data_IF_133784021905
#
_entry.id   IF_133784021905
#
_cell.length_a   1.000
_cell.length_b   1.000
_cell.length_c   1.000
_cell.angle_alpha   90.00
_cell.angle_beta   90.00
_cell.angle_gamma   90.00
#
_symmetry.space_group_name_H-M   'P 1'
#
loop_
_entity.id
_entity.type
_entity.pdbx_description
1 polymer ?
#
# COMPACT_ATOMS: atom_id res chain seq x y z
N UNK A 1 -19.13 -17.09 6.54
CA UNK A 1 -18.21 -17.80 7.57
C UNK A 1 -18.99 -17.49 9.04
N UNK A 2 -19.76 -16.71 9.01
CA UNK A 2 -19.94 -17.10 10.58
C UNK A 2 -21.18 -17.95 11.13
N UNK A 3 -21.73 -18.25 9.75
CA UNK A 3 -22.97 -19.46 9.74
C UNK A 3 -22.88 -20.37 9.62
N UNK A 4 -21.34 -20.72 8.95
CA UNK A 4 -20.81 -21.69 8.63
C UNK A 4 -19.94 -22.87 9.54
N UNK A 5 -19.59 -21.79 10.12
CA UNK A 5 -18.77 -22.11 11.56
C UNK A 5 -19.06 -21.19 12.93
N UNK A 6 -19.71 -22.01 13.68
CA UNK A 6 -20.53 -21.06 15.20
C UNK A 6 -19.38 -20.78 15.64
N UNK A 7 -18.06 -21.41 16.48
CA UNK A 7 -17.32 -21.80 17.02
C UNK A 7 -16.25 -21.03 16.37
N UNK A 8 -15.75 -20.59 15.41
CA UNK A 8 -15.09 -19.79 14.85
C UNK A 8 -14.56 -18.55 15.57
N UNK A 9 -13.10 -18.00 16.00
CA UNK A 9 -12.97 -16.99 16.40
C UNK A 9 -13.35 -15.70 15.95
N UNK A 10 -13.68 -15.93 14.51
CA UNK A 10 -14.45 -14.73 13.60
C UNK A 10 -15.86 -14.48 13.79
N UNK A 11 -16.27 -15.36 14.64
CA UNK A 11 -17.73 -15.23 15.37
C UNK A 11 -17.88 -14.32 16.25
N UNK A 12 -18.31 -13.56 15.89
CA UNK A 12 -19.00 -12.24 17.55
C UNK A 12 -20.17 -12.72 17.98
N UNK A 13 -19.91 -12.68 19.42
CA UNK A 13 -21.37 -12.84 19.70
C UNK A 13 -22.63 -11.72 20.10
N UNK A 14 -23.54 -11.90 19.40
CA UNK A 14 -24.40 -11.36 19.43
C UNK A 14 -24.99 -10.77 20.83
N UNK A 15 -25.80 -9.66 20.78
CA UNK A 15 -26.08 -8.87 21.93
C UNK A 15 -27.73 -8.46 21.99
N UNK A 16 -28.34 -8.36 22.69
CA UNK A 16 -30.11 -8.05 22.24
C UNK A 16 -29.36 -6.59 21.92
N UNK A 17 -30.73 -6.37 20.85
CA UNK A 17 -30.67 -5.00 19.80
C UNK A 17 -29.48 -4.92 18.98
N UNK A 18 -28.60 -5.75 18.43
CA UNK A 18 -27.99 -5.68 17.46
C UNK A 18 -28.72 -5.77 16.23
N UNK A 19 -27.82 -5.53 15.09
CA UNK A 19 -28.90 -5.24 13.67
C UNK A 19 -28.00 -5.86 12.62
N UNK A 20 -27.86 -6.79 12.08
CA UNK A 20 -27.53 -7.89 11.01
C UNK A 20 -27.21 -7.14 9.79
N UNK A 21 -27.23 -6.46 9.00
CA UNK A 21 -27.42 -5.83 7.57
C UNK A 21 -26.45 -6.72 6.98
N UNK A 22 -27.04 -7.59 5.51
CA UNK A 22 -26.54 -7.86 4.69
C UNK A 22 -25.99 -7.52 3.72
N UNK A 23 -25.40 -6.65 2.87
CA UNK A 23 -25.36 -6.26 1.61
C UNK A 23 -25.70 -6.84 0.23
N UNK A 24 -26.40 -6.66 -0.71
CA UNK A 24 -26.10 -7.46 -2.12
C UNK A 24 -24.29 -7.32 -2.50
N UNK A 25 -24.49 -8.56 -3.42
CA UNK A 25 -22.62 -8.47 -3.18
C UNK A 25 -22.83 -7.62 -4.83
N UNK A 26 -21.62 -6.81 -4.38
CA UNK A 26 -21.14 -6.05 -5.59
C UNK A 26 -20.05 -6.84 -6.73
N UNK A 27 -20.78 -6.60 -7.53
CA UNK A 27 -20.00 -7.03 -8.90
C UNK A 27 -19.31 -6.02 -9.38
N UNK A 28 -18.53 -5.73 -8.57
CA UNK A 28 -17.82 -4.09 -9.19
C UNK A 28 -16.55 -3.91 -8.33
N UNK A 29 -15.33 -3.21 -9.04
CA UNK A 29 -13.88 -2.73 -8.33
C UNK A 29 -13.83 -1.64 -8.28
N UNK A 30 -13.45 -1.39 -7.22
CA UNK A 30 -13.24 0.43 -7.02
C UNK A 30 -11.85 0.57 -7.40
N UNK A 31 -10.96 0.99 -8.81
CA UNK A 31 -9.86 1.44 -8.48
C UNK A 31 -9.72 2.89 -8.07
N UNK A 32 -8.77 3.53 -7.04
CA UNK A 32 -8.45 4.92 -6.67
C UNK A 32 -7.17 5.18 -6.30
N UNK A 33 -6.74 6.44 -6.00
CA UNK A 33 -5.32 6.78 -5.90
C UNK A 33 -5.05 7.17 -6.97
N UNK A 34 -3.08 7.33 -7.00
CA UNK A 34 -2.27 7.29 -8.04
C UNK A 34 -2.96 6.31 -9.65
N UNK A 35 -3.43 6.82 -10.09
CA UNK A 35 -3.91 6.43 -11.22
C UNK A 35 -4.83 7.39 -12.36
N UNK A 36 -4.23 7.31 -13.82
CA UNK A 36 -4.62 7.73 -14.51
C UNK A 36 -6.67 8.46 -14.52
N UNK A 37 -7.36 7.72 -14.06
CA UNK A 37 -8.91 7.36 -14.37
C UNK A 37 -9.60 6.70 -13.20
N UNK A 38 -9.73 7.29 -12.04
CA UNK A 38 -9.89 6.76 -10.83
C UNK A 38 -11.32 6.42 -11.40
N UNK A 39 -11.63 4.99 -10.78
CA UNK A 39 -13.14 4.71 -11.61
C UNK A 39 -13.75 3.28 -10.85
N UNK A 40 -14.97 3.00 -11.00
CA UNK A 40 -15.61 1.54 -10.54
C UNK A 40 -15.94 0.64 -12.27
N UNK A 41 -14.75 -0.42 -12.25
CA UNK A 41 -15.38 -1.14 -13.21
C UNK A 41 -15.51 -2.47 -12.70
N UNK A 42 -16.57 -3.45 -13.78
CA UNK A 42 -17.18 -4.62 -13.57
C UNK A 42 -15.94 -5.71 -13.25
N UNK A 43 -16.33 -6.51 -12.11
CA UNK A 43 -15.42 -7.77 -11.69
C UNK A 43 -15.51 -8.58 -13.08
N UNK A 44 -14.29 -9.26 -13.20
CA UNK A 44 -13.78 -10.21 -14.43
C UNK A 44 -12.99 -10.99 -13.24
N UNK A 45 -13.33 -12.34 -13.33
CA UNK A 45 -12.72 -13.54 -12.77
C UNK A 45 -10.92 -13.73 -13.16
N UNK A 46 -10.92 -13.47 -14.72
CA UNK A 46 -9.81 -13.39 -15.57
C UNK A 46 -8.83 -11.80 -15.69
N UNK A 47 -9.56 -11.32 -14.80
CA UNK A 47 -8.60 -9.69 -14.34
C UNK A 47 -7.73 -10.29 -12.98
N UNK A 48 -6.38 -10.09 -13.18
CA UNK A 48 -5.48 -9.73 -12.24
C UNK A 48 -5.64 -7.96 -12.01
N UNK A 49 -4.94 -8.03 -10.66
CA UNK A 49 -4.58 -6.43 -10.33
C UNK A 49 -3.86 -5.79 -11.45
N UNK A 50 -3.24 -5.87 -12.21
CA UNK A 50 -2.91 -5.14 -13.50
C UNK A 50 -4.17 -4.55 -14.33
N UNK A 51 -4.58 -5.85 -14.92
CA UNK A 51 -5.45 -5.57 -15.74
C UNK A 51 -6.50 -4.42 -15.29
N UNK A 52 -7.03 -4.35 -13.64
CA UNK A 52 -7.74 -2.99 -13.46
C UNK A 52 -7.01 -1.68 -13.45
N UNK A 53 -5.59 -2.25 -13.14
CA UNK A 53 -5.40 -0.96 -12.73
C UNK A 53 -5.21 -0.15 -14.67
N UNK A 54 -4.98 -1.38 -15.57
CA UNK A 54 -4.85 -0.77 -16.92
C UNK A 54 -6.49 -0.32 -17.38
N UNK A 55 -7.16 -0.74 -16.86
CA UNK A 55 -8.77 -0.22 -17.17
C UNK A 55 -8.88 1.28 -16.69
N UNK A 56 -7.89 1.52 -15.95
CA UNK A 56 -8.05 2.76 -14.88
C UNK A 56 -7.25 3.77 -16.27
N UNK A 57 -6.39 3.27 -17.09
CA UNK A 57 -6.00 4.13 -17.50
C UNK A 57 -4.01 4.11 -17.26
N UNK A 58 -3.43 3.30 -16.41
CA UNK A 58 -2.44 2.66 -15.76
C UNK A 58 -2.40 4.03 -14.67
N UNK A 59 -0.98 3.81 -14.06
CA UNK A 59 -0.38 4.86 -12.96
C UNK A 59 -0.09 6.30 -13.72
N UNK A 60 -0.33 7.12 -12.17
CA UNK A 60 0.08 8.15 -12.80
C UNK A 60 1.74 8.28 -12.40
N UNK A 61 2.79 9.17 -12.72
CA UNK A 61 4.21 9.44 -11.89
C UNK A 61 4.26 9.56 -10.89
N UNK A 62 3.69 10.03 -10.02
CA UNK A 62 3.81 9.96 -8.58
C UNK A 62 3.01 8.35 -7.85
N UNK A 63 2.83 7.89 -8.19
CA UNK A 63 2.44 6.35 -7.92
C UNK A 63 3.67 5.69 -7.34
N UNK A 64 3.12 4.91 -5.97
CA UNK A 64 3.75 4.50 -5.09
C UNK A 64 3.79 2.71 -5.39
N UNK A 65 4.18 2.26 -6.71
CA UNK A 65 3.13 0.59 -6.90
C UNK A 65 3.53 -0.07 -5.91
N UNK A 66 4.75 -0.05 -5.62
CA UNK A 66 5.36 -1.16 -4.71
C UNK A 66 4.28 -1.17 -2.91
N UNK A 67 3.90 -0.38 -2.74
CA UNK A 67 2.62 -0.03 -1.97
C UNK A 67 1.54 0.07 -1.91
N UNK A 68 1.29 -0.37 -3.54
CA UNK A 68 -0.74 -0.83 -3.72
C UNK A 68 -0.77 -1.83 -2.79
N UNK A 69 -2.11 -1.61 -2.63
CA UNK A 69 -3.13 -3.06 -2.02
C UNK A 69 -4.43 -3.18 -2.10
N UNK A 70 -5.04 -4.05 -1.91
CA UNK A 70 -6.58 -4.05 -1.81
C UNK A 70 -7.42 -4.13 -1.14
N UNK A 71 -8.34 -3.45 -0.58
CA UNK A 71 -9.28 -3.73 0.56
C UNK A 71 -10.40 -4.56 0.24
N UNK A 72 -10.90 -5.61 0.96
CA UNK A 72 -12.02 -6.91 1.01
C UNK A 72 -12.89 -6.06 1.26
N UNK A 73 -14.12 -6.59 0.65
CA UNK A 73 -15.78 -6.28 1.19
C UNK A 73 -15.63 -6.23 2.70
N UNK A 74 -14.90 -7.45 3.19
CA UNK A 74 -14.86 -7.88 4.44
C UNK A 74 -14.34 -7.11 5.75
N UNK A 75 -13.02 -5.79 4.93
CA UNK A 75 -12.53 -5.30 5.70
C UNK A 75 -11.07 -5.50 5.95
N UNK A 76 -10.83 -6.51 5.28
CA UNK A 76 -9.61 -7.51 5.18
C UNK A 76 -9.23 -6.39 4.20
N UNK A 77 -7.20 -6.34 4.74
CA UNK A 77 -6.48 -5.67 3.33
C UNK A 77 -5.50 -6.87 3.29
N UNK A 78 -4.93 -6.59 2.01
CA UNK A 78 -3.65 -7.43 1.00
C UNK A 78 -2.87 -6.32 0.36
N UNK A 79 -1.27 -6.39 0.17
CA UNK A 79 -0.77 -5.64 0.00
C UNK A 79 0.67 -6.39 -0.86
N UNK A 80 0.79 -5.26 -1.81
CA UNK A 80 1.70 -5.58 -2.66
C UNK A 80 2.68 -6.50 -2.15
N UNK A 81 3.30 -7.32 -2.02
CA UNK A 81 4.79 -7.79 -1.72
C UNK A 81 5.84 -7.77 -2.97
N UNK A 82 7.19 -7.68 -2.57
CA UNK A 82 8.47 -7.71 -2.95
C UNK A 82 9.22 -8.29 -2.72
N UNK A 83 10.24 -9.60 -3.51
CA UNK A 83 10.82 -10.32 -2.94
C UNK A 83 11.70 -10.19 -4.07
N UNK A 84 13.35 -9.61 -4.02
CA UNK A 84 14.28 -9.41 -5.01
C UNK A 84 13.45 -9.11 -6.03
N UNK A 85 13.47 -9.64 -7.37
CA UNK A 85 13.16 -8.92 -8.55
C UNK A 85 11.49 -9.30 -8.81
N UNK A 86 10.96 -9.92 -8.11
CA UNK A 86 9.47 -10.57 -8.15
C UNK A 86 8.95 -9.64 -7.51
N UNK A 87 7.73 -9.24 -7.95
CA UNK A 87 6.79 -8.49 -7.42
C UNK A 87 5.13 -9.57 -7.62
N UNK A 88 4.85 -9.75 -6.32
CA UNK A 88 3.63 -10.47 -5.78
C UNK A 88 2.26 -9.53 -5.63
N UNK A 89 1.43 -9.67 -6.43
CA UNK A 89 0.17 -8.60 -6.35
C UNK A 89 -0.77 -9.51 -5.36
N UNK A 90 -1.50 -9.11 -4.62
CA UNK A 90 -3.00 -9.52 -4.20
C UNK A 90 -3.79 -9.90 -5.17
N UNK A 91 -4.71 -10.97 -5.07
CA UNK A 91 -5.87 -11.14 -5.89
C UNK A 91 -6.88 -10.24 -5.61
N UNK A 92 -7.73 -9.78 -6.56
CA UNK A 92 -9.15 -9.22 -6.72
C UNK A 92 -9.66 -9.74 -6.47
N UNK A 93 -11.14 -9.61 -5.27
CA UNK A 93 -12.31 -10.14 -5.30
C UNK A 93 -13.31 -9.30 -5.56
N UNK A 94 -14.64 -9.33 -6.08
CA UNK A 94 -16.04 -8.48 -6.45
C UNK A 94 -16.02 -7.68 -5.37
N UNK A 95 -16.34 -6.76 -5.36
CA UNK A 95 -16.57 -5.48 -3.95
C UNK A 95 -15.79 -4.87 -3.73
N UNK A 96 -13.87 -5.48 -3.62
CA UNK A 96 -12.96 -5.44 -3.53
C UNK A 96 -12.60 -3.46 -3.86
N UNK A 97 -11.29 -2.88 -3.05
CA UNK A 97 -11.43 -1.41 -3.47
C UNK A 97 -9.87 -1.99 -3.85
N UNK A 98 -8.97 -1.22 -5.12
CA UNK A 98 -7.72 -1.58 -5.53
C UNK A 98 -7.02 0.03 -5.35
N UNK A 99 -6.52 0.06 -4.28
CA UNK A 99 -5.72 1.42 -3.86
C UNK A 99 -4.47 1.53 -4.87
N UNK A 100 -3.86 2.80 -4.94
CA UNK A 100 -2.74 3.14 -5.63
C UNK A 100 -2.47 4.37 -4.43
N UNK A 101 -1.29 4.39 -3.78
CA UNK A 101 -0.86 5.00 -2.80
C UNK A 101 -0.35 6.72 -3.57
N UNK A 102 0.12 7.80 -3.15
CA UNK A 102 1.40 8.53 -4.11
C UNK A 102 2.92 8.49 -3.22
N UNK A 103 3.35 8.73 -3.66
CA UNK A 103 4.71 8.75 -2.99
C UNK A 103 4.80 9.71 -2.22
N UNK A 104 5.45 9.29 -0.93
CA UNK A 104 5.52 10.30 0.24
C UNK A 104 6.49 11.53 -0.86
N UNK A 105 6.12 12.55 -0.49
CA UNK A 105 6.83 13.95 -0.07
C UNK A 105 8.12 14.18 0.79
N UNK A 106 9.42 13.51 -0.10
CA UNK A 106 10.43 13.14 1.16
C UNK A 106 11.06 14.39 1.20
N UNK A 107 10.65 14.81 1.84
CA UNK A 107 11.34 16.47 3.07
C UNK A 107 12.75 15.74 3.83
N UNK A 108 12.79 15.14 4.22
CA UNK A 108 13.23 14.68 4.93
C UNK A 108 14.52 13.37 4.75
N UNK A 109 14.74 12.77 3.79
CA UNK A 109 15.52 12.38 3.38
C UNK A 109 17.37 12.97 3.01
N UNK A 110 18.17 12.60 3.90
CA UNK A 110 19.34 13.50 3.86
C UNK A 110 20.18 12.62 2.63
N UNK A 111 19.94 13.58 1.68
CA UNK A 111 20.54 13.28 0.11
C UNK A 111 21.75 12.86 0.22
N UNK A 112 22.88 11.89 -0.72
CA UNK A 112 23.70 11.35 -0.72
C UNK A 112 24.72 12.23 -0.60
N UNK A 113 24.71 13.67 -1.10
CA UNK A 113 25.43 14.60 -1.33
C UNK A 113 25.41 15.63 0.18
N UNK A 114 24.50 15.90 0.50
CA UNK A 114 24.60 16.18 1.89
C UNK A 114 25.20 15.20 3.35
N UNK A 115 25.11 14.00 3.04
CA UNK A 115 25.54 13.14 3.51
C UNK A 115 27.15 13.10 3.33
N UNK A 116 27.64 13.01 2.45
CA UNK A 116 29.46 13.79 2.29
C UNK A 116 29.68 14.81 2.65
N UNK A 117 28.79 15.78 2.54
CA UNK A 117 29.05 17.18 3.14
C UNK A 117 28.83 16.88 4.98
N UNK A 118 27.73 16.59 5.64
CA UNK A 118 28.31 16.46 7.04
C UNK A 118 29.68 14.98 6.78
N UNK A 119 30.14 14.40 6.54
CA UNK A 119 30.69 13.81 6.73
C UNK A 119 32.25 14.17 6.22
N UNK A 120 32.37 15.34 5.77
CA UNK A 120 33.37 16.13 5.34
C UNK A 120 33.24 17.49 6.29
N UNK A 121 32.81 17.76 6.79
CA UNK A 121 32.87 18.51 8.06
C UNK A 121 33.58 17.79 8.90
N UNK A 122 32.57 16.50 9.70
CA UNK A 122 33.53 16.01 10.72
C UNK A 122 34.82 15.64 10.61
N UNK A 123 35.22 15.27 9.40
CA UNK A 123 36.66 14.93 9.06
C UNK A 123 37.10 16.23 9.23
N UNK A 124 37.07 17.51 8.86
CA UNK A 124 37.66 18.90 9.39
C UNK A 124 37.80 18.86 10.51
N UNK A 125 36.63 18.83 11.58
CA UNK A 125 36.77 19.57 12.79
C UNK A 125 37.60 18.33 13.59
N UNK A 126 38.15 16.80 13.20
CA UNK A 126 38.56 15.79 13.55
C UNK A 126 40.31 16.36 13.41
N UNK A 127 40.43 16.85 12.60
CA UNK A 127 41.92 16.92 11.94
C UNK A 127 42.08 18.00 12.68
N UNK A 128 41.43 19.32 12.66
CA UNK A 128 41.49 20.51 13.91
C UNK A 128 41.88 19.70 15.22
N UNK A 129 41.17 19.03 15.52
CA UNK A 129 41.46 19.04 16.92
C UNK A 129 42.67 17.90 17.40
N UNK A 130 43.01 17.46 16.31
CA UNK A 130 44.10 16.32 16.35
C UNK A 130 45.39 17.42 16.09
N UNK A 131 45.42 18.39 15.32
CA UNK A 131 46.35 19.65 15.33
C UNK A 131 46.57 20.63 16.87
N UNK A 132 45.59 20.45 17.16
CA UNK A 132 45.47 21.28 18.66
C UNK A 132 46.23 20.62 19.66
N UNK A 133 45.89 19.43 19.93
CA UNK A 133 46.32 18.41 20.93
C UNK A 133 48.23 17.78 20.67
N UNK A 134 48.23 17.88 19.26
CA UNK A 134 49.61 17.55 19.09
C UNK A 134 50.48 19.00 18.92
N UNK A 135 50.01 19.67 19.06
CA UNK A 135 50.98 21.35 19.67
C UNK A 135 51.15 21.64 21.10
#
# INVERSE_FOLDING_TARGET
NLVADPGGEENLLLQDRDTLYIPRRSEVVTVQGAVLNPSSISYKADYSFDDYISEAGGFTDNARKSKAYVNYPNGRKDRTRRFLFFTSRPHVEPGSTVVIPFKPIDSSRISPAERIGILSLLATVSIALINVILR
#
